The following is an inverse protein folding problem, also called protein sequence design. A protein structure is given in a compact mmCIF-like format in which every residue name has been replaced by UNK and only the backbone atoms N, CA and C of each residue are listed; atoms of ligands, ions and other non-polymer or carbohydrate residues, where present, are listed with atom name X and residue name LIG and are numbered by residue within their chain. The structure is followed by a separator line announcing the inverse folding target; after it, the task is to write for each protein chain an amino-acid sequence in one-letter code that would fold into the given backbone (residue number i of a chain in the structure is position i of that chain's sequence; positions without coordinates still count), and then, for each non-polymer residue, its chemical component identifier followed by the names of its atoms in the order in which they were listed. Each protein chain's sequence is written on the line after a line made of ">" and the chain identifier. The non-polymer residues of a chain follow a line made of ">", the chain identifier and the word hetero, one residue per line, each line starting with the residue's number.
data_IF_365505340373
#
_entry.id   IF_365505340373
#
_cell.length_a   1.000
_cell.length_b   1.000
_cell.length_c   1.000
_cell.angle_alpha   90.00
_cell.angle_beta   90.00
_cell.angle_gamma   90.00
#
_symmetry.space_group_name_H-M   'P 1'
#
loop_
_entity.id
_entity.type
_entity.pdbx_description
1 polymer ?
#
# COMPACT_ATOMS: atom_id res chain seq x y z
N UNK A 1 18.82 -6.27 -3.98
CA UNK A 1 18.14 -7.12 -4.43
C UNK A 1 17.25 -6.91 -4.69
N UNK A 2 15.73 -6.34 -5.60
CA UNK A 2 14.50 -5.92 -5.52
C UNK A 2 13.37 -6.96 -4.72
N UNK A 3 13.18 -6.60 -3.59
CA UNK A 3 12.15 -7.57 -2.74
C UNK A 3 10.97 -7.69 -2.95
N UNK A 4 10.69 -7.04 -3.63
CA UNK A 4 9.27 -6.80 -4.42
C UNK A 4 8.70 -7.25 -5.19
N UNK A 5 10.08 -7.58 -6.38
CA UNK A 5 10.15 -8.51 -7.44
C UNK A 5 9.88 -9.90 -6.97
N UNK A 6 10.96 -9.92 -5.59
CA UNK A 6 11.33 -11.55 -5.85
C UNK A 6 10.66 -12.30 -5.26
N UNK A 7 9.87 -13.17 -6.18
CA UNK A 7 8.96 -14.28 -6.16
C UNK A 7 9.13 -15.61 -4.59
N UNK A 8 10.21 -15.67 -4.62
CA UNK A 8 10.25 -16.36 -3.10
C UNK A 8 10.49 -15.30 -1.87
N UNK A 9 9.99 -13.78 -2.08
CA UNK A 9 9.46 -12.72 -0.57
C UNK A 9 8.02 -13.26 -0.66
N UNK A 10 7.23 -14.45 0.09
CA UNK A 10 5.81 -13.97 0.13
C UNK A 10 5.07 -12.85 1.20
N UNK A 11 5.97 -11.98 1.98
CA UNK A 11 5.66 -11.04 3.00
C UNK A 11 6.61 -9.87 2.62
N UNK A 12 6.75 -8.71 2.23
CA UNK A 12 7.53 -7.44 2.47
C UNK A 12 7.14 -6.30 3.16
N UNK A 13 7.94 -5.74 3.98
CA UNK A 13 7.55 -4.19 4.84
C UNK A 13 8.68 -3.05 3.99
N UNK A 14 7.80 -2.24 3.78
CA UNK A 14 8.37 -1.04 3.20
C UNK A 14 8.23 0.06 4.05
N UNK A 15 9.23 0.16 4.82
CA UNK A 15 9.06 1.55 5.82
C UNK A 15 9.80 2.68 5.38
N UNK A 16 9.26 4.05 5.42
CA UNK A 16 9.56 5.17 5.59
C UNK A 16 9.06 6.33 5.56
N UNK A 17 9.75 7.32 5.98
CA UNK A 17 9.19 9.12 6.23
C UNK A 17 7.75 8.83 4.88
N UNK A 18 7.30 10.05 4.73
CA UNK A 18 6.03 10.61 4.17
C UNK A 18 7.48 10.94 2.53
N UNK A 19 6.70 10.78 1.37
CA UNK A 19 7.13 11.35 0.25
C UNK A 19 8.30 10.17 0.33
N UNK A 20 8.89 9.32 0.81
CA UNK A 20 10.13 7.87 0.24
C UNK A 20 9.40 7.44 -1.19
N UNK A 21 8.27 7.72 -1.41
CA UNK A 21 8.15 7.15 -2.71
C UNK A 21 7.76 5.19 -2.51
N UNK A 22 6.87 4.88 -1.35
CA UNK A 22 6.42 3.67 -0.40
C UNK A 22 5.60 2.88 -1.74
N UNK A 23 4.14 3.80 -1.52
CA UNK A 23 3.09 3.41 -2.55
C UNK A 23 3.54 3.55 -3.85
N UNK A 24 4.11 4.42 -4.52
CA UNK A 24 4.40 4.34 -6.04
C UNK A 24 5.50 2.81 -6.17
N UNK A 25 6.73 2.83 -5.45
CA UNK A 25 7.20 1.67 -6.00
C UNK A 25 6.17 -0.05 -5.74
N UNK A 26 5.39 0.38 -4.48
CA UNK A 26 4.44 -0.87 -4.75
C UNK A 26 4.08 -1.05 -5.98
N UNK A 27 3.19 0.03 -5.77
CA UNK A 27 2.13 -0.24 -7.08
C UNK A 27 3.05 -0.57 -8.42
N UNK A 28 4.24 0.14 -8.72
CA UNK A 28 4.62 -0.13 -10.08
C UNK A 28 5.70 -1.64 -9.99
N UNK A 29 5.86 -2.25 -8.79
CA UNK A 29 6.50 -3.27 -8.71
C UNK A 29 5.29 -4.48 -9.16
N UNK A 30 3.56 -4.21 -8.66
CA UNK A 30 2.76 -4.83 -8.45
C UNK A 30 2.16 -4.59 -9.89
N UNK A 31 1.89 -3.77 -10.72
CA UNK A 31 1.44 -3.34 -11.94
C UNK A 31 2.25 -4.39 -13.33
N UNK A 32 3.73 -4.49 -13.12
CA UNK A 32 4.86 -4.64 -13.73
C UNK A 32 4.03 -6.31 -13.92
N UNK A 33 3.99 -6.98 -12.28
CA UNK A 33 3.89 -8.45 -11.89
C UNK A 33 2.25 -8.70 -12.15
N UNK A 34 1.32 -7.70 -12.81
CA UNK A 34 -0.05 -8.08 -12.95
C UNK A 34 -0.03 -8.73 -14.22
N UNK A 35 0.56 -7.13 -15.11
CA UNK A 35 0.26 -7.12 -16.31
C UNK A 35 1.29 -7.67 -17.11
N UNK A 36 2.51 -7.56 -17.38
CA UNK A 36 3.76 -8.11 -18.02
C UNK A 36 4.19 -9.74 -17.91
N UNK A 37 4.46 -9.94 -16.37
CA UNK A 37 4.40 -11.16 -15.71
C UNK A 37 3.77 -12.07 -15.46
N UNK A 38 2.23 -11.36 -15.38
CA UNK A 38 1.05 -12.32 -15.18
C UNK A 38 1.07 -13.18 -14.10
N UNK A 39 1.88 -13.03 -12.90
CA UNK A 39 2.49 -13.78 -11.70
C UNK A 39 1.41 -13.59 -10.85
N UNK A 40 0.89 -12.45 -10.52
CA UNK A 40 -0.73 -12.30 -9.70
C UNK A 40 -1.74 -11.34 -11.08
N UNK A 41 -3.00 -12.13 -10.43
CA UNK A 41 -4.55 -11.95 -11.27
C UNK A 41 -4.33 -10.03 -11.07
N UNK A 42 -4.27 -9.04 -10.10
CA UNK A 42 -5.07 -8.35 -9.72
C UNK A 42 -3.94 -7.90 -8.09
N UNK A 43 -3.89 -6.60 -8.48
CA UNK A 43 -3.61 -5.62 -7.40
C UNK A 43 -4.64 -5.07 -6.25
N UNK A 44 -4.91 -5.84 -4.76
CA UNK A 44 -5.50 -5.25 -3.74
C UNK A 44 -5.02 -4.30 -3.23
N UNK A 45 -5.35 -3.58 -3.22
CA UNK A 45 -5.44 -2.18 -1.71
C UNK A 45 -6.18 -1.93 -0.75
N UNK A 46 -6.02 -2.19 0.72
CA UNK A 46 -6.27 -1.68 2.07
C UNK A 46 -5.63 -0.61 2.52
N UNK A 47 -6.29 0.26 2.78
CA UNK A 47 -5.96 1.25 4.30
C UNK A 47 -6.89 1.48 5.28
N UNK A 48 -6.32 1.75 6.21
CA UNK A 48 -7.71 1.85 7.80
C UNK A 48 -8.20 3.20 7.59
N UNK A 49 -9.37 3.35 7.80
CA UNK A 49 -10.10 4.81 7.71
C UNK A 49 -9.73 5.34 9.30
N UNK A 50 -8.45 6.12 9.25
CA UNK A 50 -8.74 7.15 10.71
C UNK A 50 -9.75 8.27 10.28
N UNK A 51 -10.34 8.51 11.51
CA UNK A 51 -11.12 9.06 11.51
C UNK A 51 -10.28 10.67 12.26
N UNK A 52 -10.52 11.78 11.07
CA UNK A 52 -9.87 12.77 11.42
C UNK A 52 -10.63 14.19 12.18
N UNK A 53 -10.34 14.52 13.37
CA UNK A 53 -11.44 15.00 14.33
C UNK A 53 -12.62 14.39 15.64
N UNK A 54 -13.08 15.10 15.73
CA UNK A 54 -14.50 15.01 16.44
C UNK A 54 -15.02 14.02 15.22
N UNK A 55 -15.60 12.85 16.06
CA UNK A 55 -16.15 11.63 15.27
C UNK A 55 -17.43 12.12 14.37
N UNK A 56 -16.44 11.98 12.87
CA UNK A 56 -17.19 12.01 11.82
C UNK A 56 -17.88 10.33 11.58
N UNK A 57 -18.77 10.71 12.20
CA UNK A 57 -19.35 9.11 12.35
C UNK A 57 -19.68 8.65 10.88
N UNK A 58 -18.98 7.23 11.21
CA UNK A 58 -19.24 6.39 9.89
C UNK A 58 -19.99 7.08 8.77
N UNK A 59 -18.59 7.70 7.79
CA UNK A 59 -19.02 8.40 6.76
C UNK A 59 -20.61 7.28 5.93
N UNK A 60 -20.83 7.76 5.57
CA UNK A 60 -22.87 7.24 5.39
C UNK A 60 -22.13 6.92 4.04
N UNK A 61 -22.78 5.94 3.28
CA UNK A 61 -22.67 5.63 1.92
C UNK A 61 -22.19 4.04 1.66
N UNK A 62 -21.84 3.83 0.43
CA UNK A 62 -21.63 2.81 -0.20
C UNK A 62 -20.22 2.75 0.32
N UNK A 63 -19.23 1.49 0.03
CA UNK A 63 -18.20 1.04 -0.10
C UNK A 63 -17.04 1.88 -0.74
N UNK A 64 -17.91 2.35 -2.32
CA UNK A 64 -17.08 3.49 -2.99
C UNK A 64 -16.85 4.70 -2.42
N UNK A 65 -17.97 4.99 -1.78
CA UNK A 65 -18.27 6.07 -1.44
C UNK A 65 -17.04 6.86 -0.22
N UNK A 66 -16.74 5.79 0.71
CA UNK A 66 -15.96 5.79 2.03
C UNK A 66 -14.03 5.66 1.37
N UNK A 67 -14.21 5.12 0.08
CA UNK A 67 -12.94 5.20 -0.47
C UNK A 67 -12.68 6.11 -1.48
N UNK A 68 -13.12 6.99 -1.23
CA UNK A 68 -13.13 7.97 -2.37
C UNK A 68 -11.88 8.98 -1.88
N UNK A 69 -11.73 9.14 -1.05
CA UNK A 69 -10.16 10.13 -0.22
C UNK A 69 -9.34 9.35 -1.07
N UNK A 70 -9.34 8.03 -0.85
CA UNK A 70 -7.86 6.95 -1.18
C UNK A 70 -7.94 6.76 -2.75
N UNK A 71 -8.92 6.80 -3.44
CA UNK A 71 -9.23 6.91 -4.82
C UNK A 71 -8.48 7.77 -5.33
N UNK A 72 -8.41 9.05 -4.83
CA UNK A 72 -8.11 10.31 -5.41
C UNK A 72 -6.44 10.42 -5.29
N UNK A 73 -6.02 9.72 -4.44
CA UNK A 73 -4.31 9.75 -4.00
C UNK A 73 -3.80 8.28 -5.00
N UNK A 74 -4.78 7.38 -4.98
CA UNK A 74 -4.08 6.22 -5.77
C UNK A 74 -4.20 7.00 -7.50
N UNK A 75 -4.77 7.70 -7.93
CA UNK A 75 -4.85 8.24 -9.56
C UNK A 75 -3.78 9.01 -9.62
N UNK A 76 -3.19 10.12 -8.19
CA UNK A 76 -2.18 10.83 -8.73
C UNK A 76 -1.16 9.76 -8.99
N UNK A 77 -1.15 8.95 -7.98
CA UNK A 77 0.14 8.05 -7.98
C UNK A 77 0.59 7.04 -9.39
N UNK A 78 -0.79 7.03 -10.19
CA UNK A 78 -0.93 6.19 -11.37
C UNK A 78 -0.82 6.88 -12.41
N UNK A 79 -0.86 8.31 -12.49
CA UNK A 79 -0.74 9.79 -13.06
C UNK A 79 0.96 9.78 -13.18
N UNK A 80 1.63 9.67 -12.24
CA UNK A 80 3.17 9.65 -11.78
C UNK A 80 3.63 8.77 -12.68
N UNK A 81 3.56 7.12 -12.26
CA UNK A 81 3.75 6.25 -13.00
C UNK A 81 3.75 6.04 -14.92
N UNK A 82 2.77 7.10 -15.20
CA UNK A 82 2.41 6.66 -16.61
C UNK A 82 3.03 8.12 -17.09
N UNK A 83 3.46 9.32 -16.64
CA UNK A 83 4.29 10.08 -16.96
C UNK A 83 5.92 9.72 -17.35
N UNK A 84 6.07 8.34 -16.76
CA UNK A 84 7.44 7.90 -16.89
C UNK A 84 7.94 7.37 -18.44
N UNK A 85 6.90 6.97 -18.94
CA UNK A 85 6.74 6.30 -19.96
C UNK A 85 6.90 7.55 -21.36
N UNK A 86 7.90 8.15 -21.41
CA UNK A 86 7.87 9.08 -22.62
C UNK A 86 7.32 9.01 -24.07
N UNK A 87 6.84 10.17 -24.63
CA UNK A 87 6.55 10.42 -26.49
C UNK A 87 6.64 9.15 -27.61
N UNK A 88 6.27 8.06 -27.14
CA UNK A 88 6.01 6.68 -28.00
C UNK A 88 4.71 7.12 -28.11
N UNK A 89 3.44 6.95 -27.78
CA UNK A 89 2.10 6.62 -27.76
C UNK A 89 1.38 7.61 -27.48
N UNK A 90 0.42 7.60 -29.25
CA UNK A 90 -0.53 9.06 -28.85
C UNK A 90 -1.48 8.62 -27.54
N UNK A 91 -2.10 10.40 -27.40
CA UNK A 91 -2.98 10.27 -26.22
C UNK A 91 -4.21 9.43 -26.07
N UNK A 92 -4.62 8.15 -27.29
CA UNK A 92 -5.39 7.16 -27.33
C UNK A 92 -4.77 5.97 -26.29
N UNK A 93 -3.77 5.26 -26.94
CA UNK A 93 -2.73 4.67 -26.42
C UNK A 93 -2.54 4.53 -24.87
N UNK A 94 -1.71 5.90 -24.36
CA UNK A 94 -1.86 6.06 -22.75
C UNK A 94 -3.52 5.78 -21.90
N UNK A 95 -4.55 6.32 -22.47
CA UNK A 95 -6.16 6.19 -22.10
C UNK A 95 -6.30 4.92 -21.65
N UNK A 96 -6.09 3.60 -23.11
CA UNK A 96 -6.36 2.44 -22.86
C UNK A 96 -5.64 1.85 -21.83
N UNK A 97 -4.29 1.75 -21.94
CA UNK A 97 -3.08 1.51 -20.99
C UNK A 97 -3.43 1.40 -18.95
N UNK A 98 -3.63 2.87 -19.03
CA UNK A 98 -3.97 3.46 -17.91
C UNK A 98 -6.20 2.73 -17.47
N UNK A 99 -6.74 2.61 -18.62
CA UNK A 99 -7.79 1.74 -18.21
C UNK A 99 -7.66 0.13 -18.07
N UNK A 100 -6.69 -0.21 -18.62
CA UNK A 100 -6.35 -1.70 -18.32
C UNK A 100 -5.39 -1.94 -17.04
N UNK A 101 -4.91 -1.04 -16.53
CA UNK A 101 -3.81 -0.61 -14.90
C UNK A 101 -5.37 -0.64 -13.79
N UNK A 102 -5.97 0.45 -14.29
CA UNK A 102 -7.23 0.47 -13.57
C UNK A 102 -8.27 -0.58 -13.14
N UNK A 103 -8.49 -1.66 -14.59
CA UNK A 103 -9.18 -2.45 -14.25
C UNK A 103 -8.45 -4.02 -13.49
N UNK A 104 -7.46 -3.82 -13.05
CA UNK A 104 -6.37 -4.78 -12.33
C UNK A 104 -6.42 -4.11 -10.65
N UNK A 105 -6.20 -3.01 -10.82
CA UNK A 105 -6.58 -2.38 -9.01
C UNK A 105 -7.76 -2.31 -8.53
N UNK A 106 -7.81 -3.01 -7.62
CA UNK A 106 -9.02 -3.03 -6.17
C UNK A 106 -8.53 -2.36 -4.80
N UNK A 107 -9.12 -0.85 -4.64
CA UNK A 107 -9.13 -0.84 -3.69
C UNK A 107 -10.17 -1.07 -2.71
N UNK A 108 -10.32 -1.69 -1.24
CA UNK A 108 -11.03 -2.26 -0.38
C UNK A 108 -11.11 -2.33 0.72
N UNK A 109 -12.11 -2.10 1.62
CA UNK A 109 -12.05 -1.50 3.19
C UNK A 109 -11.24 -2.75 3.74
N UNK A 110 -11.02 -2.90 5.07
CA UNK A 110 -10.75 -3.80 5.97
C UNK A 110 -11.78 -4.80 6.15
N UNK A 111 -13.41 -4.52 5.98
CA UNK A 111 -13.91 -4.90 6.62
C UNK A 111 -14.32 -6.22 5.28
N UNK A 112 -14.40 -5.39 4.15
CA UNK A 112 -14.05 -6.58 2.91
C UNK A 112 -13.38 -7.71 2.78
N UNK A 113 -12.06 -7.54 3.34
CA UNK A 113 -10.94 -8.50 3.78
C UNK A 113 -11.42 -9.45 4.76
N UNK A 114 -11.91 -9.52 5.65
CA UNK A 114 -12.90 -10.43 6.60
C UNK A 114 -13.47 -11.70 5.84
N UNK A 115 -12.71 -13.09 6.76
CA UNK A 115 -13.30 -14.13 5.86
C UNK A 115 -13.64 -14.80 4.66
N UNK A 116 -12.35 -13.94 3.61
CA UNK A 116 -12.04 -14.08 2.26
C UNK A 116 -10.82 -14.79 2.43
N UNK A 117 -10.25 -15.14 1.53
CA UNK A 117 -8.79 -16.23 1.20
C UNK A 117 -8.52 -15.35 -0.39
N UNK A 118 -7.40 -15.23 -0.60
CA UNK A 118 -6.86 -14.82 -1.71
C UNK A 118 -5.47 -15.78 -2.12
N UNK A 119 -5.84 -15.67 -3.19
CA UNK A 119 -5.19 -16.47 -4.26
C UNK A 119 -4.62 -15.78 -5.41
N UNK A 120 -2.98 -15.70 -5.63
CA UNK A 120 -2.35 -14.98 -6.55
C UNK A 120 -2.64 -13.38 -6.57
N UNK A 121 -2.74 -12.83 -5.74
CA UNK A 121 -3.06 -11.91 -5.22
C UNK A 121 -1.98 -10.93 -5.07
N UNK A 122 -1.61 -9.85 -5.41
CA UNK A 122 -0.82 -8.24 -4.63
C UNK A 122 -1.19 -7.81 -4.56
N UNK A 123 -1.30 -7.97 -2.63
CA UNK A 123 -2.17 -7.35 -1.32
C UNK A 123 -0.99 -6.12 -1.02
N UNK A 124 -1.25 -5.44 -0.93
CA UNK A 124 -0.81 -3.99 -0.67
C UNK A 124 -1.68 -3.58 0.87
N UNK A 125 -0.79 -3.65 1.80
CA UNK A 125 -1.43 -3.00 3.09
C UNK A 125 -0.93 -1.65 3.26
N UNK A 126 -1.73 -0.61 2.84
CA UNK A 126 -1.23 1.15 3.14
C UNK A 126 -1.45 1.25 4.67
N UNK A 127 -0.53 2.41 5.25
CA UNK A 127 -0.68 3.59 6.22
C UNK A 127 -0.70 2.31 7.41
N UNK A 128 0.33 0.99 7.45
CA UNK A 128 -0.39 -0.19 8.58
C UNK A 128 0.09 0.40 9.80
N UNK A 129 1.00 1.50 10.29
CA UNK A 129 1.07 1.61 10.88
C UNK A 129 -0.20 1.83 12.27
N UNK A 130 -1.10 2.42 11.38
CA UNK A 130 -2.35 2.54 11.49
C UNK A 130 -3.09 1.18 12.36
N UNK A 131 -3.02 0.02 11.81
CA UNK A 131 -3.52 -1.15 12.41
C UNK A 131 -3.01 -1.55 13.94
N UNK A 132 -4.00 -2.31 14.33
CA UNK A 132 -3.97 -2.83 15.68
C UNK A 132 -3.17 -4.34 15.36
N UNK A 133 -2.13 -5.12 16.07
CA UNK A 133 -1.81 -6.24 15.53
C UNK A 133 -3.04 -7.43 15.55
N UNK A 134 -4.07 -6.77 15.58
CA UNK A 134 -5.15 -8.26 15.71
C UNK A 134 -6.07 -8.19 14.56
N UNK A 135 -5.65 -6.75 13.64
CA UNK A 135 -6.25 -6.43 12.11
C UNK A 135 -4.88 -6.43 11.64
N UNK A 136 -3.81 -6.26 11.49
CA UNK A 136 -2.73 -6.70 10.91
C UNK A 136 -2.78 -8.34 10.88
N UNK A 137 -2.72 -9.13 11.63
CA UNK A 137 -3.06 -10.28 11.73
C UNK A 137 -4.43 -11.06 10.71
N UNK A 138 -5.42 -9.92 10.87
CA UNK A 138 -6.67 -10.69 10.15
C UNK A 138 -6.76 -10.32 8.61
N UNK A 139 -5.67 -9.44 8.35
CA UNK A 139 -5.50 -9.17 6.85
C UNK A 139 -4.39 -9.69 6.14
N UNK A 140 -3.34 -10.41 7.17
CA UNK A 140 -2.09 -10.90 6.50
C UNK A 140 -2.16 -12.34 6.72
N UNK A 141 -3.31 -13.16 7.57
CA UNK A 141 -3.94 -14.16 7.27
C UNK A 141 -4.63 -14.52 5.92
N UNK A 142 -5.36 -13.70 5.41
CA UNK A 142 -5.73 -13.84 4.12
C UNK A 142 -5.35 -14.24 2.62
N UNK A 143 -3.94 -14.22 2.61
CA UNK A 143 -3.24 -14.47 1.45
C UNK A 143 -3.32 -15.78 1.70
N UNK A 144 -3.14 -16.26 0.48
CA UNK A 144 -3.62 -17.61 0.46
C UNK A 144 -2.64 -18.65 -0.73
N UNK A 145 -2.49 -19.20 -0.82
CA UNK A 145 -1.50 -19.84 -2.28
C UNK A 145 -0.77 -18.75 -3.19
N UNK A 146 0.07 -18.18 -3.66
CA UNK A 146 1.19 -16.92 -4.40
C UNK A 146 0.72 -16.07 -4.03
N UNK A 147 -0.12 -15.79 -3.30
CA UNK A 147 -0.24 -14.34 -3.31
C UNK A 147 0.72 -13.59 -1.89
N UNK A 148 1.45 -12.57 -2.63
CA UNK A 148 2.40 -11.65 -1.94
C UNK A 148 1.83 -10.38 -1.24
N UNK A 149 2.10 -9.96 -0.42
CA UNK A 149 1.69 -8.73 1.11
C UNK A 149 2.93 -7.56 0.56
N UNK A 150 2.50 -6.90 1.04
CA UNK A 150 3.28 -5.54 0.97
C UNK A 150 2.57 -4.64 1.62
N UNK A 151 3.51 -4.33 3.34
CA UNK A 151 3.13 -3.85 4.06
C UNK A 151 3.80 -2.32 4.10
N UNK A 152 3.19 -1.68 4.29
CA UNK A 152 3.79 -0.24 3.77
C UNK A 152 3.70 0.72 4.86
N UNK A 153 4.54 1.84 5.45
CA UNK A 153 3.83 2.58 6.40
C UNK A 153 4.95 3.63 7.24
N UNK A 154 5.03 4.39 8.15
CA UNK A 154 5.75 5.18 8.92
C UNK A 154 5.61 5.31 10.15
N UNK A 155 6.14 4.36 11.19
CA UNK A 155 5.75 3.89 12.38
C UNK A 155 6.67 5.71 13.20
N UNK A 156 6.62 6.70 12.79
CA UNK A 156 7.02 8.26 13.39
C UNK A 156 5.84 8.60 12.69
N UNK A 157 4.65 8.52 11.80
CA UNK A 157 3.28 8.84 12.01
C UNK A 157 1.86 8.13 11.85
N UNK A 158 2.06 7.88 13.47
CA UNK A 158 0.56 7.17 13.80
C UNK A 158 -0.71 8.32 14.16
N UNK A 159 -1.48 8.13 13.55
CA UNK A 159 -2.58 8.93 12.90
C UNK A 159 -3.34 8.65 14.08
N UNK A 160 -3.50 7.69 15.28
CA UNK A 160 -4.93 7.26 16.20
C UNK A 160 -4.10 7.85 17.57
N UNK A 161 -4.28 7.88 18.64
CA UNK A 161 -4.12 8.35 19.61
C UNK A 161 -3.82 6.72 20.85
N UNK A 162 -4.85 6.02 20.22
CA UNK A 162 -4.85 4.53 20.30
C UNK A 162 -3.68 3.82 20.10
N UNK A 163 -2.80 4.03 19.36
CA UNK A 163 -1.90 3.20 18.90
C UNK A 163 -0.53 4.14 19.58
N UNK A 164 0.59 3.29 19.39
CA UNK A 164 2.00 3.97 19.86
C UNK A 164 2.90 2.79 19.16
N UNK A 165 4.03 3.50 18.74
CA UNK A 165 5.59 2.23 18.40
C UNK A 165 5.29 1.02 18.79
N UNK A 166 4.70 0.75 20.02
CA UNK A 166 4.69 -0.37 20.52
C UNK A 166 3.68 -1.78 20.38
N UNK A 167 2.31 -0.69 20.22
CA UNK A 167 1.64 -1.46 19.87
C UNK A 167 0.71 -1.31 18.82
N UNK A 168 1.86 -0.90 17.83
CA UNK A 168 1.23 -1.09 16.33
C UNK A 168 1.26 -2.45 15.60
N UNK A 169 0.84 -2.37 14.55
CA UNK A 169 0.43 -3.61 13.79
C UNK A 169 1.35 -3.86 12.79
N UNK A 170 1.96 -2.84 12.51
CA UNK A 170 3.27 -2.53 11.46
C UNK A 170 4.54 -3.31 12.29
N UNK A 171 5.13 -2.58 13.61
CA UNK A 171 6.03 -2.97 14.42
C UNK A 171 5.95 -4.40 14.94
N UNK A 172 4.66 -4.75 15.11
CA UNK A 172 4.34 -5.88 15.60
C UNK A 172 4.82 -7.22 14.65
N UNK A 173 4.08 -6.79 13.01
CA UNK A 173 4.15 -7.96 11.87
C UNK A 173 5.79 -7.52 11.75
N UNK A 174 6.47 -6.69 11.68
CA UNK A 174 7.97 -6.63 11.06
C UNK A 174 8.48 -7.55 12.09
N UNK A 175 8.35 -7.21 13.54
CA UNK A 175 9.47 -7.97 14.83
C UNK A 175 9.03 -9.58 14.40
N UNK A 176 7.61 -10.06 14.29
CA UNK A 176 7.17 -11.73 14.32
C UNK A 176 7.72 -11.93 12.62
N UNK A 177 7.54 -11.45 11.85
CA UNK A 177 8.19 -11.98 10.70
C UNK A 177 10.19 -11.83 10.22
N UNK A 178 10.74 -11.24 11.53
CA UNK A 178 11.85 -11.93 11.08
C UNK A 178 12.68 -12.75 11.08
N UNK A 179 13.90 -13.43 11.04
CA UNK A 179 14.30 -14.67 10.16
C UNK A 179 13.49 -15.45 9.62
N UNK A 180 12.21 -15.18 9.31
CA UNK A 180 11.08 -16.02 8.80
C UNK A 180 11.94 -15.67 6.70
N UNK A 181 12.27 -16.89 5.78
CA UNK A 181 13.23 -16.95 5.09
C UNK A 181 12.59 -16.00 3.89
N UNK A 182 11.21 -15.91 3.89
CA UNK A 182 10.06 -15.35 2.85
C UNK A 182 9.73 -14.35 3.31
N UNK A 183 10.69 -13.67 3.94
CA UNK A 183 10.13 -11.77 4.61
C UNK A 183 11.38 -11.22 4.07
N UNK A 184 10.70 -9.85 3.72
CA UNK A 184 11.74 -8.98 3.61
C UNK A 184 11.31 -7.38 4.28
N UNK A 185 12.56 -6.79 4.65
CA UNK A 185 12.16 -5.37 5.34
C UNK A 185 12.98 -4.57 4.93
N UNK A 186 12.37 -3.78 4.51
CA UNK A 186 13.03 -1.91 3.81
C UNK A 186 12.98 -1.24 4.52
N UNK A 187 14.09 -0.19 4.49
CA UNK A 187 13.22 1.24 5.08
C UNK A 187 14.15 2.11 4.19
N UNK A 188 13.20 2.42 3.92
CA UNK A 188 13.48 4.08 2.80
C UNK A 188 13.97 5.32 3.36
N UNK A 189 15.33 5.25 3.41
CA UNK A 189 15.83 6.77 4.58
C UNK A 189 15.23 7.86 3.83
N UNK A 190 15.47 8.46 2.20
CA UNK A 190 15.46 9.69 1.81
C UNK A 190 14.21 9.33 0.41
N UNK A 191 13.69 10.60 0.43
CA UNK A 191 12.42 10.94 -0.41
C UNK A 191 12.86 12.24 -1.27
N UNK A 192 12.18 12.16 -2.05
CA UNK A 192 12.48 13.25 -2.76
C UNK A 192 11.27 14.62 -1.93
N UNK A 193 11.31 14.68 -1.33
CA UNK A 193 10.71 16.07 -0.41
C UNK A 193 10.93 17.26 -1.29
N UNK A 194 9.97 18.27 -1.49
CA UNK A 194 10.26 19.77 -2.06
C UNK A 194 11.10 20.11 -0.37
N UNK A 195 11.58 21.14 -1.07
CA UNK A 195 12.41 22.45 0.02
C UNK A 195 11.56 23.01 1.49
N UNK A 196 9.86 22.83 0.56
CA UNK A 196 9.01 23.24 2.15
C UNK A 196 8.81 22.12 2.88
N UNK A 197 8.80 20.81 2.34
CA UNK A 197 8.29 19.47 3.32
C UNK A 197 9.25 19.15 3.97
N UNK A 198 10.94 19.35 3.47
CA UNK A 198 11.84 19.23 4.42
C UNK A 198 11.77 20.26 5.54
N UNK A 199 11.78 21.13 5.27
CA UNK A 199 11.72 22.60 6.46
C UNK A 199 10.73 22.37 6.92
N UNK A 200 9.28 22.26 7.06
CA UNK A 200 8.31 22.09 7.76
C UNK A 200 8.86 20.49 8.46
N UNK A 201 8.79 19.66 8.09
CA UNK A 201 9.15 18.28 9.11
C UNK A 201 9.78 18.66 10.08
N UNK A 202 11.22 19.10 10.12
CA UNK A 202 12.33 19.72 11.43
C UNK A 202 11.84 20.74 12.25
N UNK A 203 10.42 22.09 11.90
CA UNK A 203 10.15 22.64 12.37
C UNK A 203 8.54 22.56 13.32
N UNK A 204 7.55 21.89 12.68
CA UNK A 204 6.57 21.47 13.64
C UNK A 204 6.37 19.78 13.89
#
# INVERSE_FOLDING_TARGET
>A
MNLLMNPECDFVSLLGQAGTGKTLLALAAGITQVLETTRYTEIIMTRVTVPVGEDIGFLPGTEEEKMLPWMGALEDNLDVLNMGDGEGNGDWGRAATMDLIRSRIKVKSLNFMRGRTFLNKYLIIDEAQNLTPKQMKTLVTRAGPGTKVICLGNVAQIDTPYLTEGSSGLTFVVDRFKGWPHSGHVTLQRGERSRLADYAGDVL
#
